data_IF_673994451058
#
_entry.id   IF_673994451058
#
_cell.length_a   1.000
_cell.length_b   1.000
_cell.length_c   1.000
_cell.angle_alpha   90.00
_cell.angle_beta   90.00
_cell.angle_gamma   90.00
#
_symmetry.space_group_name_H-M   'P 1'
#
loop_
_entity.id
_entity.type
_entity.pdbx_description
1 polymer ?
#
# COMPACT_ATOMS: atom_id res chain seq x y z
N UNK A 1 -6.81 3.93 20.04
CA UNK A 1 -5.91 4.76 19.09
C UNK A 1 -5.88 4.72 17.99
N UNK A 2 -5.69 5.27 16.73
CA UNK A 2 -5.81 5.19 15.20
C UNK A 2 -4.11 4.99 15.24
N UNK A 3 -4.57 3.57 13.95
CA UNK A 3 -2.81 3.36 13.50
C UNK A 3 -2.48 3.26 12.19
N UNK A 4 -1.54 3.60 11.41
CA UNK A 4 -1.38 3.40 9.92
C UNK A 4 -1.55 1.91 9.93
N UNK A 5 -2.44 1.33 8.69
CA UNK A 5 -2.31 -0.02 8.56
C UNK A 5 -2.23 -1.05 9.62
N UNK A 6 -3.36 -0.19 10.80
CA UNK A 6 -3.62 -1.34 11.78
C UNK A 6 -2.11 -1.47 12.35
N UNK A 7 -0.90 -0.87 12.65
CA UNK A 7 0.41 -1.26 12.81
C UNK A 7 0.28 -0.55 14.07
N UNK A 8 0.53 -0.69 15.65
CA UNK A 8 0.43 -0.21 16.70
C UNK A 8 1.86 0.62 16.80
N UNK A 9 2.67 0.46 15.79
CA UNK A 9 4.20 1.02 16.31
C UNK A 9 4.12 2.85 15.64
N UNK A 10 3.04 2.56 14.28
CA UNK A 10 2.64 4.00 13.75
C UNK A 10 1.51 4.49 14.16
N UNK A 11 1.94 5.51 15.39
CA UNK A 11 0.36 6.64 15.76
C UNK A 11 0.43 7.52 14.51
N UNK A 12 -1.41 7.47 14.16
CA UNK A 12 -1.87 8.56 13.23
C UNK A 12 -2.67 9.53 13.81
N UNK A 13 -2.87 10.38 13.51
CA UNK A 13 -3.92 11.50 14.01
C UNK A 13 -5.19 11.58 12.70
N UNK A 14 -6.18 11.25 13.20
CA UNK A 14 -7.42 11.37 12.91
C UNK A 14 -8.41 12.55 12.80
N UNK A 15 -8.42 13.31 11.84
CA UNK A 15 -9.74 14.21 12.05
C UNK A 15 -11.32 14.29 11.60
N UNK A 16 -12.38 14.28 12.24
CA UNK A 16 -13.56 14.58 11.65
C UNK A 16 -13.61 15.72 11.79
N UNK A 17 -14.77 15.83 10.33
CA UNK A 17 -15.28 17.38 10.42
C UNK A 17 -16.27 17.48 11.91
N UNK A 18 -16.67 18.26 12.11
CA UNK A 18 -17.15 18.79 12.88
C UNK A 18 -18.62 18.54 12.81
N UNK A 19 -19.19 18.96 11.55
CA UNK A 19 -20.55 18.74 10.85
C UNK A 19 -20.58 17.60 9.76
N UNK A 20 -21.45 17.45 9.47
CA UNK A 20 -21.57 16.67 8.34
C UNK A 20 -22.04 17.41 7.07
N UNK A 21 -20.86 17.11 6.14
CA UNK A 21 -21.43 17.67 4.79
C UNK A 21 -22.26 16.64 4.34
N UNK A 22 -23.42 16.82 4.13
CA UNK A 22 -24.39 15.99 3.10
C UNK A 22 -24.25 14.91 3.49
N UNK A 23 -25.06 14.05 2.55
CA UNK A 23 -25.22 12.00 2.07
C UNK A 23 -24.04 11.76 2.41
N UNK A 24 -22.54 12.58 1.98
CA UNK A 24 -21.52 11.89 1.56
C UNK A 24 -20.82 11.10 2.89
N UNK A 25 -20.35 9.63 2.78
CA UNK A 25 -19.74 9.00 3.56
C UNK A 25 -19.14 9.91 4.50
N UNK A 26 -18.93 9.62 5.64
CA UNK A 26 -18.13 10.50 6.64
C UNK A 26 -16.35 10.42 6.24
N UNK A 27 -16.07 11.62 5.59
CA UNK A 27 -14.59 12.16 5.26
C UNK A 27 -14.01 12.02 6.44
N UNK A 28 -13.21 11.09 6.71
CA UNK A 28 -11.89 11.80 7.47
C UNK A 28 -10.68 12.13 7.15
N UNK A 29 -9.96 12.79 7.62
CA UNK A 29 -8.59 13.01 7.58
C UNK A 29 -7.88 12.69 8.23
N UNK A 30 -6.58 11.67 7.71
CA UNK A 30 -5.74 11.27 8.59
C UNK A 30 -4.21 12.00 7.99
N UNK A 31 -3.56 12.46 9.29
CA UNK A 31 -2.21 12.88 9.42
C UNK A 31 -1.17 11.67 9.34
N UNK A 32 -0.70 11.35 8.60
CA UNK A 32 0.22 10.28 9.01
C UNK A 32 1.97 10.89 9.17
N UNK A 33 2.60 11.08 9.68
CA UNK A 33 3.79 10.99 10.08
C UNK A 33 5.02 10.56 8.85
N UNK A 34 5.75 10.74 8.32
CA UNK A 34 6.46 10.24 7.45
C UNK A 34 8.14 10.80 7.94
N UNK A 35 8.68 10.26 7.17
CA UNK A 35 10.52 9.87 7.41
C UNK A 35 10.84 10.37 5.99
N UNK A 36 11.57 10.63 5.27
CA UNK A 36 12.06 10.82 4.00
C UNK A 36 13.46 10.61 3.88
N UNK A 37 14.39 9.22 3.51
CA UNK A 37 15.58 8.92 3.04
C UNK A 37 16.62 9.42 4.85
N UNK A 38 15.78 8.73 5.47
CA UNK A 38 16.68 9.21 7.22
C UNK A 38 17.72 7.95 7.25
N UNK A 39 17.50 6.94 6.45
CA UNK A 39 18.23 5.46 6.68
C UNK A 39 19.05 5.08 5.40
N UNK A 40 19.96 4.10 5.34
CA UNK A 40 20.35 3.20 4.31
C UNK A 40 19.36 2.47 4.36
N UNK A 41 18.86 2.28 2.60
CA UNK A 41 18.17 1.05 2.57
C UNK A 41 18.33 -0.29 2.50
N UNK A 42 20.22 -0.36 2.61
CA UNK A 42 20.61 -1.60 2.62
C UNK A 42 20.81 -2.60 4.23
N UNK A 43 21.07 -1.28 5.32
CA UNK A 43 20.78 -1.39 6.55
C UNK A 43 19.32 -2.02 7.16
N UNK A 44 18.13 -1.81 6.29
CA UNK A 44 16.88 -2.12 6.64
C UNK A 44 16.63 -3.26 6.27
N UNK A 45 17.22 -4.24 5.73
CA UNK A 45 16.95 -5.58 4.70
C UNK A 45 16.51 -6.08 5.64
N UNK A 46 15.38 -7.21 5.35
CA UNK A 46 14.33 -7.97 6.02
C UNK A 46 15.32 -9.23 6.96
N UNK A 47 16.50 -9.19 6.41
CA UNK A 47 17.27 -10.16 6.75
C UNK A 47 18.34 -9.79 8.07
N UNK A 48 18.08 -8.88 8.52
CA UNK A 48 19.06 -7.98 9.50
C UNK A 48 18.27 -7.60 11.08
N UNK A 49 18.56 -7.70 12.19
CA UNK A 49 18.11 -7.17 13.19
C UNK A 49 18.64 -5.61 13.54
N UNK A 50 17.89 -4.68 13.35
CA UNK A 50 18.00 -3.46 13.89
C UNK A 50 17.38 -2.97 15.58
N UNK A 51 16.92 -4.22 16.16
CA UNK A 51 16.47 -3.90 17.43
C UNK A 51 17.44 -4.75 18.39
N UNK A 52 18.24 -3.85 19.30
CA UNK A 52 19.17 -4.31 19.92
C UNK A 52 18.57 -4.11 21.36
N UNK A 53 18.21 -5.88 21.92
CA UNK A 53 17.77 -6.39 23.15
C UNK A 53 19.09 -6.76 23.72
N UNK A 54 18.87 -6.55 25.25
CA UNK A 54 20.64 -7.04 26.00
C UNK A 54 20.61 -8.60 26.29
N UNK A 55 19.46 -9.41 26.48
CA UNK A 55 19.18 -10.58 26.56
C UNK A 55 18.70 -11.68 25.06
N UNK A 56 18.55 -11.16 24.36
CA UNK A 56 18.11 -12.26 22.83
C UNK A 56 19.05 -12.13 21.91
N UNK A 57 19.52 -13.91 21.54
CA UNK A 57 19.65 -13.68 19.88
C UNK A 57 19.56 -12.88 19.11
N UNK A 58 20.34 -12.51 18.04
CA UNK A 58 19.98 -11.33 17.08
C UNK A 58 18.76 -12.06 15.81
N UNK A 59 17.98 -12.06 15.98
CA UNK A 59 17.62 -12.64 15.19
C UNK A 59 16.73 -11.34 13.88
N UNK A 60 16.31 -11.66 12.82
CA UNK A 60 15.89 -10.81 11.85
C UNK A 60 14.48 -9.87 12.64
N UNK A 61 14.42 -8.66 12.35
CA UNK A 61 13.59 -7.33 12.43
C UNK A 61 12.96 -7.42 11.25
N UNK A 62 12.35 -8.43 10.38
CA UNK A 62 11.93 -7.64 8.95
C UNK A 62 10.68 -7.25 9.24
N UNK A 63 9.60 -7.12 10.19
CA UNK A 63 8.76 -6.06 10.50
C UNK A 63 8.89 -4.98 10.65
N UNK A 64 9.80 -4.73 11.81
CA UNK A 64 10.65 -3.29 12.01
C UNK A 64 11.46 -2.56 11.14
N UNK A 65 12.15 -3.39 10.07
CA UNK A 65 12.80 -2.93 9.07
C UNK A 65 11.66 -2.46 8.13
N UNK A 66 10.61 -2.95 7.57
CA UNK A 66 9.98 -3.03 6.35
C UNK A 66 8.65 -1.78 6.89
N UNK A 67 8.67 -1.81 8.37
CA UNK A 67 8.04 -0.98 8.76
C UNK A 67 8.96 0.85 8.68
N UNK A 68 10.13 1.11 9.39
CA UNK A 68 10.91 1.93 9.01
C UNK A 68 10.83 2.54 7.32
N UNK A 69 10.87 1.14 6.19
CA UNK A 69 11.18 1.60 4.75
C UNK A 69 10.06 1.54 4.35
N UNK A 70 8.71 1.69 4.51
CA UNK A 70 7.49 2.09 3.94
C UNK A 70 7.22 3.66 4.78
N UNK A 71 7.61 4.28 5.54
CA UNK A 71 7.51 5.50 5.88
C UNK A 71 8.25 6.15 5.02
N UNK A 72 9.77 5.46 5.00
CA UNK A 72 11.37 6.05 4.06
C UNK A 72 10.44 6.46 2.54
N UNK A 73 9.67 5.53 2.07
CA UNK A 73 9.33 5.14 0.55
C UNK A 73 8.11 5.89 0.66
N UNK A 74 7.28 6.31 1.58
CA UNK A 74 5.14 6.71 1.05
C UNK A 74 5.80 8.11 0.14
N UNK A 75 6.26 8.89 0.18
CA UNK A 75 5.96 9.73 -0.79
C UNK A 75 6.42 9.55 -2.20
N UNK A 76 7.46 9.23 -2.36
CA UNK A 76 7.96 8.40 -3.95
C UNK A 76 6.67 7.40 -4.00
N UNK A 77 6.78 6.82 -3.55
CA UNK A 77 5.70 5.62 -3.92
C UNK A 77 4.03 6.39 -4.40
N UNK A 78 4.03 7.44 -3.68
CA UNK A 78 2.75 8.26 -3.78
C UNK A 78 2.81 8.92 -5.16
N UNK A 79 4.05 9.59 -5.12
CA UNK A 79 4.18 9.93 -6.76
C UNK A 79 4.32 9.33 -7.75
N UNK A 80 5.16 8.35 -7.87
CA UNK A 80 5.11 6.69 -8.40
C UNK A 80 3.67 6.06 -9.17
N UNK A 81 3.04 5.46 -8.39
CA UNK A 81 1.01 5.70 -8.35
C UNK A 81 0.16 6.60 -8.95
N UNK A 82 0.80 8.12 -8.22
CA UNK A 82 0.04 8.93 -8.92
C UNK A 82 0.19 9.32 -10.48
N UNK A 83 1.75 9.51 -10.79
CA UNK A 83 1.94 9.07 -12.68
C UNK A 83 1.56 8.24 -12.96
N UNK A 84 1.26 7.09 -13.03
CA UNK A 84 1.16 6.22 -13.45
C UNK A 84 -0.48 5.96 -13.61
N UNK A 85 -1.04 6.54 -12.74
CA UNK A 85 -2.79 6.79 -13.09
C UNK A 85 -2.92 7.99 -13.41
N UNK A 86 -1.96 8.61 -14.33
CA UNK A 86 -2.34 9.43 -14.49
C UNK A 86 -3.02 9.77 -15.70
N UNK A 87 -4.23 10.45 -16.72
CA UNK A 87 -4.71 10.29 -17.22
C UNK A 87 -5.30 8.55 -18.20
N UNK A 88 -5.15 7.62 -17.25
CA UNK A 88 -5.64 6.54 -17.70
C UNK A 88 -6.48 6.22 -16.48
N UNK A 89 -7.97 6.43 -17.40
CA UNK A 89 -9.51 5.96 -16.93
C UNK A 89 -9.23 4.44 -16.42
N UNK A 90 -9.23 3.70 -17.46
CA UNK A 90 -9.04 2.60 -17.20
C UNK A 90 -8.71 1.64 -16.26
N UNK A 91 -6.91 2.00 -15.97
CA UNK A 91 -6.78 1.82 -14.51
C UNK A 91 -7.45 2.17 -13.59
N UNK A 92 -7.84 3.40 -13.58
CA UNK A 92 -8.43 4.00 -12.07
C UNK A 92 -9.85 3.15 -12.23
N UNK A 93 -10.76 2.75 -12.89
CA UNK A 93 -11.89 2.32 -12.80
C UNK A 93 -11.50 0.58 -12.31
N UNK A 94 -10.09 0.26 -13.17
CA UNK A 94 -9.77 -1.07 -12.94
C UNK A 94 -9.60 -1.67 -11.55
N UNK A 95 -9.05 -0.35 -10.46
CA UNK A 95 -8.56 -0.29 -9.04
C UNK A 95 -9.78 -0.03 -8.10
N UNK A 96 -10.87 0.22 -9.02
CA UNK A 96 -12.17 0.57 -8.38
C UNK A 96 -13.00 -0.83 -7.86
N UNK A 97 -12.99 -1.47 -9.03
CA UNK A 97 -13.32 -2.69 -9.40
C UNK A 97 -12.69 -3.69 -8.40
N UNK A 98 -11.41 -3.80 -7.95
CA UNK A 98 -10.12 -4.57 -7.59
C UNK A 98 -10.49 -4.37 -6.21
N UNK A 99 -10.97 -3.08 -5.34
CA UNK A 99 -11.22 -2.67 -4.57
C UNK A 99 -12.70 -2.90 -3.72
N UNK A 100 -13.66 -3.34 -4.24
CA UNK A 100 -15.01 -3.56 -4.24
C UNK A 100 -14.26 -5.29 -3.69
N UNK A 101 -13.76 -5.80 -5.47
CA UNK A 101 -13.53 -7.31 -4.58
C UNK A 101 -13.09 -7.59 -3.42
N UNK A 102 -11.77 -7.38 -3.25
CA UNK A 102 -11.21 -7.01 -1.98
C UNK A 102 -12.08 -6.92 -0.75
N UNK A 103 -13.07 -6.12 -0.27
CA UNK A 103 -14.10 -5.61 0.48
C UNK A 103 -14.62 -6.77 0.75
N UNK A 104 -15.06 -7.60 -0.12
CA UNK A 104 -16.28 -8.82 -0.36
C UNK A 104 -15.56 -9.64 0.20
N UNK A 105 -14.23 -9.55 0.30
CA UNK A 105 -13.19 -10.86 0.82
C UNK A 105 -12.82 -10.79 2.30
N UNK A 106 -13.28 -9.47 2.61
CA UNK A 106 -12.75 -9.07 4.27
C UNK A 106 -11.42 -8.88 4.66
N UNK A 107 -10.48 -9.01 3.02
CA UNK A 107 -9.46 -8.74 3.62
C UNK A 107 -8.68 -7.31 3.14
N UNK A 108 -9.92 -6.20 3.47
CA UNK A 108 -9.13 -4.96 3.39
C UNK A 108 -9.05 -4.42 5.07
N UNK A 109 -9.74 -4.77 6.05
CA UNK A 109 -9.59 -4.76 7.35
C UNK A 109 -8.57 -5.30 8.46
N UNK A 110 -8.07 -6.05 7.76
CA UNK A 110 -7.10 -6.93 8.92
C UNK A 110 -5.55 -6.56 8.49
N UNK A 111 -5.06 -6.38 9.82
CA UNK A 111 -3.42 -6.11 9.92
C UNK A 111 -2.44 -6.68 8.37
N UNK A 112 -1.80 -6.30 7.89
CA UNK A 112 -1.33 -6.63 6.57
C UNK A 112 -1.98 -7.25 5.54
N UNK A 113 -2.98 -6.70 5.16
CA UNK A 113 -4.07 -7.19 4.29
C UNK A 113 -4.13 -6.52 2.73
N UNK A 114 -4.65 -6.99 2.19
CA UNK A 114 -4.77 -6.36 0.78
C UNK A 114 -5.60 -4.82 0.53
N UNK A 115 -4.83 -3.84 1.63
CA UNK A 115 -5.62 -2.68 0.73
C UNK A 115 -5.52 -1.61 -0.51
N UNK A 116 -6.41 -1.14 -0.31
CA UNK A 116 -6.48 -0.41 -1.76
C UNK A 116 -5.36 0.19 -2.07
N UNK A 117 -4.48 1.03 -0.74
CA UNK A 117 -2.78 1.03 -1.43
C UNK A 117 -2.12 0.12 -2.38
N UNK A 118 -1.75 -0.70 -1.43
CA UNK A 118 -1.21 -2.30 -1.74
C UNK A 118 -1.75 -2.60 -3.23
N UNK A 119 -3.24 -2.73 -3.88
CA UNK A 119 -3.95 -2.85 -4.94
C UNK A 119 -3.45 -1.72 -5.88
N UNK A 120 -3.16 -0.27 -5.53
CA UNK A 120 -2.79 0.59 -6.58
C UNK A 120 -1.11 0.40 -6.85
N UNK A 121 -0.57 -0.18 -5.91
CA UNK A 121 0.98 -0.25 -5.86
C UNK A 121 1.57 -0.99 -7.06
N UNK A 122 0.25 -2.21 -6.41
CA UNK A 122 0.66 -3.73 -7.59
C UNK A 122 0.13 -3.56 -9.44
N UNK A 123 -0.73 -2.55 -9.54
CA UNK A 123 -1.57 -2.13 -10.77
C UNK A 123 0.15 -1.82 -11.21
N UNK A 124 0.44 -0.30 -10.30
CA UNK A 124 1.36 0.58 -10.96
C UNK A 124 2.71 -0.27 -11.41
N UNK A 125 2.97 -1.46 -10.66
CA UNK A 125 4.06 -2.12 -10.93
C UNK A 125 3.72 -2.50 -12.25
N UNK A 126 2.65 -3.60 -11.98
CA UNK A 126 2.35 -4.38 -13.46
C UNK A 126 2.41 -3.33 -14.73
N UNK A 127 2.17 -2.04 -14.98
CA UNK A 127 2.34 -0.89 -15.54
C UNK A 127 3.51 -0.92 -16.62
N UNK A 128 4.57 -1.12 -15.80
CA UNK A 128 6.30 -0.91 -15.99
C UNK A 128 6.77 -2.28 -16.21
N UNK A 129 8.07 -1.57 -17.23
CA UNK A 129 8.82 -2.82 -17.64
C UNK A 129 8.95 -3.90 -17.06
N UNK A 130 9.18 -3.78 -15.64
CA UNK A 130 9.86 -4.55 -14.26
C UNK A 130 8.60 -6.00 -13.80
N UNK A 131 7.23 -4.89 -14.17
CA UNK A 131 6.58 -5.53 -14.23
C UNK A 131 5.63 -6.33 -15.23
N UNK A 132 7.11 -6.63 -16.57
CA UNK A 132 6.63 -7.01 -17.63
C UNK A 132 5.71 -6.59 -18.54
N UNK A 133 5.18 -4.96 -18.47
CA UNK A 133 4.01 -4.48 -19.20
C UNK A 133 2.66 -5.51 -19.22
N UNK A 134 2.35 -6.42 -18.05
CA UNK A 134 1.44 -7.16 -18.17
C UNK A 134 -0.31 -6.20 -18.19
N UNK A 135 -0.18 -4.80 -17.84
CA UNK A 135 -0.97 -3.97 -17.83
C UNK A 135 -0.22 -2.69 -18.77
N UNK A 136 -1.65 -2.51 -19.85
CA UNK A 136 -1.05 -1.58 -21.11
C UNK A 136 -2.17 -0.98 -21.14
N UNK A 137 -2.07 0.63 -21.84
CA UNK A 137 -3.52 1.40 -22.09
C UNK A 137 -4.27 1.20 -23.13
N UNK A 138 -3.78 -0.21 -24.10
CA UNK A 138 -4.56 -0.59 -25.09
C UNK A 138 -5.90 -1.33 -24.16
N UNK A 139 -5.48 -2.26 -23.21
CA UNK A 139 -6.52 -3.18 -22.27
C UNK A 139 -7.78 -2.41 -21.63
N UNK A 140 -9.09 -2.92 -22.07
CA UNK A 140 -9.80 -2.72 -21.18
C UNK A 140 -10.45 -3.04 -19.65
N UNK A 141 -10.81 -2.05 -18.60
CA UNK A 141 -11.32 -2.11 -17.44
C UNK A 141 -11.29 -3.58 -17.06
N UNK A 142 -11.95 -4.53 -17.35
CA UNK A 142 -12.17 -6.07 -17.00
C UNK A 142 -10.77 -6.86 -17.46
N UNK A 143 -9.99 -6.48 -18.73
CA UNK A 143 -8.53 -7.36 -18.98
C UNK A 143 -7.77 -6.81 -17.89
N UNK A 144 -7.42 -5.63 -17.46
CA UNK A 144 -6.49 -5.18 -16.36
C UNK A 144 -7.24 -5.75 -15.00
N UNK A 145 -8.24 -6.02 -14.80
CA UNK A 145 -8.49 -6.89 -13.20
C UNK A 145 -8.21 -7.80 -13.67
N UNK A 146 -8.31 -8.87 -14.65
CA UNK A 146 -8.31 -10.31 -14.75
C UNK A 146 -6.74 -10.17 -14.89
N UNK A 147 -5.71 -9.66 -15.75
CA UNK A 147 -4.44 -10.05 -15.42
C UNK A 147 -3.67 -9.25 -13.99
N UNK A 148 -4.78 -8.70 -13.36
CA UNK A 148 -4.07 -7.99 -11.67
C UNK A 148 -4.12 -9.41 -10.93
N UNK A 149 -5.47 -10.14 -11.04
CA UNK A 149 -5.94 -11.13 -9.96
C UNK A 149 -5.33 -12.33 -10.25
N UNK A 150 -5.49 -12.77 -11.87
CA UNK A 150 -4.04 -13.59 -12.23
C UNK A 150 -3.18 -13.59 -11.13
N UNK A 151 -2.08 -12.50 -11.61
CA UNK A 151 -0.77 -11.87 -11.45
C UNK A 151 -0.70 -12.06 -9.45
N UNK A 152 -1.90 -11.88 -8.76
CA UNK A 152 -2.03 -11.81 -7.31
C UNK A 152 -1.93 -14.15 -6.81
N UNK A 153 -3.62 -14.51 -7.80
CA UNK A 153 -3.38 -15.67 -7.82
C UNK A 153 -2.07 -16.71 -8.08
N UNK A 154 -1.55 -16.01 -8.64
CA UNK A 154 -0.01 -17.39 -9.33
C UNK A 154 1.11 -16.81 -8.46
N UNK A 155 1.40 -15.71 -8.03
CA UNK A 155 2.67 -15.15 -6.82
C UNK A 155 2.76 -15.06 -5.78
N UNK A 156 1.12 -15.02 -5.15
CA UNK A 156 0.68 -14.57 -3.78
C UNK A 156 0.25 -16.14 -2.92
N UNK A 157 0.81 -16.86 -3.51
CA UNK A 157 0.17 -18.35 -2.70
C UNK A 157 1.31 -19.44 -3.06
#
# INVERSE_FOLDING_TARGET
MSAFQNEARKPVLVLYPAEKFGETALASIRLIPTATSLFNISKLNMQRNNIRALNRAADATPMYNSSILEDMVLEENSKFVSSTFHEWKELGEALILLKVWARQRSSIYSHDCVSGYLLSTILAYLATVSGKNRVSKSMNTIQICRHTLDFIGIHWF
#
